data_IF_821076755416
#
_entry.id   IF_821076755416
#
_cell.length_a   1.000
_cell.length_b   1.000
_cell.length_c   1.000
_cell.angle_alpha   90.00
_cell.angle_beta   90.00
_cell.angle_gamma   90.00
#
_symmetry.space_group_name_H-M   'P 1'
#
loop_
_entity.id
_entity.type
_entity.pdbx_description
1 polymer ?
#
# COMPACT_ATOMS: atom_id res chain seq x y z
N UNK A 1 18.56 -13.60 -4.35
CA UNK A 1 17.70 -13.97 -4.99
C UNK A 1 17.30 -12.48 -5.52
N UNK A 2 16.36 -12.14 -6.19
CA UNK A 2 15.78 -11.08 -7.31
C UNK A 2 15.29 -10.32 -5.97
N UNK A 3 14.98 -8.68 -5.79
CA UNK A 3 14.69 -7.78 -5.48
C UNK A 3 12.96 -8.25 -5.48
N UNK A 4 12.31 -8.08 -4.72
CA UNK A 4 10.38 -8.30 -4.77
C UNK A 4 9.78 -7.30 -4.32
N UNK A 5 9.09 -6.90 -5.93
CA UNK A 5 8.38 -5.60 -5.23
C UNK A 5 6.96 -6.51 -5.38
N UNK A 6 5.28 -6.06 -4.55
CA UNK A 6 4.45 -6.97 -4.37
C UNK A 6 3.51 -4.98 -4.19
N UNK A 7 2.38 -5.29 -4.79
CA UNK A 7 1.16 -4.16 -4.50
C UNK A 7 0.63 -4.89 -3.10
N UNK A 8 0.57 -4.00 -2.40
CA UNK A 8 -0.41 -4.07 -1.05
C UNK A 8 -1.68 -2.85 -1.02
N UNK A 9 -2.81 -3.26 -0.46
CA UNK A 9 -4.07 -2.26 -0.86
C UNK A 9 -5.34 -2.80 0.04
N UNK A 10 -5.99 -2.17 0.82
CA UNK A 10 -7.07 -2.50 1.18
C UNK A 10 -8.13 -0.97 1.04
N UNK A 11 -8.82 -1.08 2.85
CA UNK A 11 -9.71 0.29 2.14
C UNK A 11 -9.01 1.43 3.01
N UNK A 12 -9.50 2.72 2.52
CA UNK A 12 -8.59 3.99 2.89
C UNK A 12 -8.61 3.87 4.33
N UNK A 13 -7.02 4.34 4.87
CA UNK A 13 -6.51 3.65 6.04
C UNK A 13 -6.31 2.59 6.92
N UNK A 14 -6.17 1.49 5.54
CA UNK A 14 -5.49 0.32 6.01
C UNK A 14 -4.41 0.18 6.41
N UNK A 15 -3.25 1.22 6.13
CA UNK A 15 -2.05 1.10 6.91
C UNK A 15 -2.36 1.98 8.07
N UNK A 16 -2.14 1.54 8.88
CA UNK A 16 -2.08 2.04 10.69
C UNK A 16 -0.96 2.81 11.31
N UNK A 17 -0.83 3.83 11.64
CA UNK A 17 0.24 4.06 12.99
C UNK A 17 -0.21 3.53 14.20
N UNK A 18 1.09 2.50 14.30
CA UNK A 18 0.60 1.67 15.99
C UNK A 18 1.29 2.68 16.95
N UNK A 19 2.44 3.61 16.94
CA UNK A 19 3.26 4.72 17.32
C UNK A 19 3.98 5.45 16.61
N UNK A 20 4.87 6.44 17.52
CA UNK A 20 5.67 7.39 16.76
C UNK A 20 6.58 6.95 15.76
N UNK A 21 6.96 5.37 15.49
CA UNK A 21 8.09 4.74 14.75
C UNK A 21 7.40 3.61 14.29
N UNK A 22 6.25 3.03 14.19
CA UNK A 22 5.77 2.08 14.15
C UNK A 22 4.44 1.92 13.15
N UNK A 23 4.36 1.49 12.18
CA UNK A 23 3.31 1.18 10.79
C UNK A 23 3.09 -0.20 10.92
N UNK A 24 1.64 -0.43 10.64
CA UNK A 24 0.72 -2.01 10.66
C UNK A 24 0.09 -1.57 9.68
N UNK A 25 -0.33 -3.54 9.47
CA UNK A 25 -1.57 -3.27 8.11
C UNK A 25 -1.75 -4.77 8.35
N UNK A 26 -2.82 -5.28 8.11
CA UNK A 26 -3.79 -6.64 7.98
C UNK A 26 -3.34 -6.82 6.70
N UNK A 27 -2.84 -8.48 6.33
CA UNK A 27 -2.88 -8.85 5.38
C UNK A 27 -4.08 -10.02 4.69
N UNK A 28 -4.98 -9.61 3.75
CA UNK A 28 -6.05 -10.07 3.59
C UNK A 28 -5.82 -11.20 2.71
N UNK A 29 -6.44 -12.55 3.03
CA UNK A 29 -6.42 -13.33 1.87
C UNK A 29 -6.96 -12.91 0.27
N UNK A 30 -5.86 -13.52 -0.57
CA UNK A 30 -5.68 -13.49 -1.92
C UNK A 30 -5.41 -14.14 -2.68
N UNK A 31 -4.59 -14.12 -3.38
CA UNK A 31 -4.32 -14.98 -4.31
C UNK A 31 -3.36 -15.91 -4.06
N UNK A 32 -2.26 -16.22 -3.07
CA UNK A 32 -1.77 -17.27 -1.74
C UNK A 32 -0.62 -17.01 -2.41
N UNK A 33 0.14 -15.61 -3.25
CA UNK A 33 1.43 -15.24 -3.43
C UNK A 33 2.08 -14.77 -1.95
N UNK A 34 2.82 -15.82 -1.81
CA UNK A 34 3.05 -15.96 -0.38
C UNK A 34 4.84 -15.46 -0.62
N UNK A 35 5.48 -14.81 -1.37
CA UNK A 35 6.64 -14.28 -1.83
C UNK A 35 7.41 -13.43 -0.86
N UNK A 36 6.97 -12.48 -0.55
CA UNK A 36 6.93 -11.08 0.36
C UNK A 36 7.22 -12.08 2.07
N UNK A 37 6.11 -12.64 2.29
CA UNK A 37 6.19 -13.53 3.60
C UNK A 37 7.54 -14.78 3.66
N UNK A 38 7.80 -15.43 2.42
CA UNK A 38 8.84 -16.02 2.54
C UNK A 38 10.12 -15.11 2.60
N UNK A 39 10.31 -13.94 1.55
CA UNK A 39 11.51 -13.52 2.45
C UNK A 39 11.63 -12.87 3.88
N UNK A 40 10.90 -12.72 4.27
CA UNK A 40 10.74 -11.87 5.39
C UNK A 40 10.69 -13.19 6.72
N UNK A 41 11.14 -14.34 6.66
CA UNK A 41 11.60 -15.58 7.31
C UNK A 41 13.44 -15.46 7.39
N UNK A 42 13.98 -14.79 6.52
CA UNK A 42 15.48 -14.54 6.00
C UNK A 42 16.16 -13.31 6.10
N UNK A 43 14.87 -12.30 6.07
CA UNK A 43 15.63 -11.06 5.76
C UNK A 43 14.29 -10.11 5.88
N UNK A 44 14.25 -9.57 7.46
CA UNK A 44 12.80 -8.57 7.58
C UNK A 44 13.09 -6.97 7.12
N UNK A 45 14.06 -6.87 6.56
CA UNK A 45 14.47 -5.53 5.79
C UNK A 45 13.43 -5.18 4.90
N UNK A 46 12.77 -3.91 4.94
CA UNK A 46 11.80 -3.56 4.09
C UNK A 46 11.58 -2.20 3.37
N UNK A 47 11.52 -1.73 2.49
CA UNK A 47 11.24 -0.78 1.37
C UNK A 47 9.84 -0.63 1.23
N UNK A 48 9.16 0.92 1.32
CA UNK A 48 7.45 0.72 0.96
C UNK A 48 7.91 2.13 0.51
N UNK A 49 6.64 2.12 -0.99
CA UNK A 49 6.52 3.19 -1.31
C UNK A 49 5.16 3.74 -1.77
N UNK A 50 4.41 5.08 -1.40
CA UNK A 50 3.33 5.32 -1.24
C UNK A 50 3.52 6.65 -2.51
N UNK A 51 2.32 6.74 -2.85
CA UNK A 51 1.63 7.67 -3.84
C UNK A 51 0.81 8.45 -3.73
N UNK A 52 0.94 9.30 -3.73
CA UNK A 52 -0.63 10.32 -3.55
C UNK A 52 -0.09 11.21 -5.40
N UNK A 53 -0.93 10.46 -6.12
CA UNK A 53 -1.06 11.18 -7.48
C UNK A 53 -1.35 12.56 -7.77
N UNK A 54 -2.78 12.96 -6.87
CA UNK A 54 -3.33 14.01 -6.87
C UNK A 54 -2.45 15.43 -6.88
N UNK A 55 -1.93 15.05 -5.56
CA UNK A 55 -0.67 16.49 -4.91
C UNK A 55 0.83 15.57 -5.46
N UNK A 56 0.67 15.04 -6.31
CA UNK A 56 2.87 14.68 -6.93
C UNK A 56 3.35 14.49 -5.72
N UNK A 57 2.96 13.60 -4.75
CA UNK A 57 3.61 13.29 -3.79
C UNK A 57 4.07 11.88 -3.76
N UNK A 58 5.18 11.43 -3.15
CA UNK A 58 5.32 10.16 -2.98
C UNK A 58 6.56 10.16 -1.81
N UNK A 59 6.27 8.84 -0.90
CA UNK A 59 7.02 8.71 0.17
C UNK A 59 8.00 7.65 0.03
N UNK A 60 8.73 7.40 0.41
CA UNK A 60 9.54 6.02 0.61
C UNK A 60 10.00 5.88 1.81
N UNK A 61 9.63 4.65 2.21
CA UNK A 61 10.17 4.31 4.08
C UNK A 61 10.98 3.21 3.99
N UNK A 62 11.82 3.03 4.67
CA UNK A 62 12.83 2.06 4.75
C UNK A 62 12.85 1.20 6.74
N UNK A 63 12.10 0.00 6.45
CA UNK A 63 12.00 -0.33 8.05
C UNK A 63 12.06 -1.66 8.00
N UNK A 64 11.78 -2.24 9.22
CA UNK A 64 12.47 -4.14 9.29
C UNK A 64 10.60 -4.47 10.03
N UNK A 65 10.69 -5.14 9.06
CA UNK A 65 8.89 -5.79 9.27
C UNK A 65 9.09 -7.00 10.14
N UNK A 66 7.91 -7.34 10.75
CA UNK A 66 7.58 -8.44 11.58
C UNK A 66 6.05 -8.91 11.13
N UNK A 67 5.65 -10.27 11.21
CA UNK A 67 5.08 -10.67 11.30
C UNK A 67 4.15 -11.23 12.00
N UNK A 68 2.65 -10.89 11.96
CA UNK A 68 1.83 -10.81 13.44
C UNK A 68 0.47 -12.06 13.17
N UNK A 69 0.52 -12.87 13.75
CA UNK A 69 -0.31 -14.14 13.45
C UNK A 69 -1.33 -14.29 14.87
N UNK A 70 -2.36 -15.17 14.34
CA UNK A 70 -3.51 -15.07 15.58
C UNK A 70 -3.15 -15.36 16.82
N UNK A 71 -1.87 -16.08 17.19
CA UNK A 71 -1.19 -15.49 18.83
C UNK A 71 -1.43 -14.04 19.21
N UNK A 72 -1.44 -12.84 18.12
CA UNK A 72 -1.19 -12.07 18.95
C UNK A 72 -2.57 -11.28 18.66
N UNK A 73 -3.98 -11.69 19.36
CA UNK A 73 -5.33 -11.71 18.64
C UNK A 73 -5.45 -10.17 18.60
N UNK A 74 -4.50 -9.13 19.99
CA UNK A 74 -4.77 -7.61 20.47
C UNK A 74 -4.25 -6.94 19.57
N UNK A 75 -3.26 -7.23 18.79
CA UNK A 75 -2.66 -6.53 17.81
C UNK A 75 -3.62 -6.55 16.02
N UNK A 76 -3.74 -8.33 15.53
CA UNK A 76 -4.58 -7.81 14.92
C UNK A 76 -5.61 -7.52 14.83
N UNK A 77 -6.57 -7.24 16.05
CA UNK A 77 -7.85 -6.48 15.88
C UNK A 77 -7.14 -5.18 15.82
N UNK A 78 -6.17 -4.11 16.39
CA UNK A 78 -5.94 -2.71 15.88
C UNK A 78 -5.71 -2.94 14.63
N UNK A 79 -5.35 -3.59 13.97
CA UNK A 79 -5.20 -3.66 12.15
C UNK A 79 -6.50 -3.69 11.61
N UNK A 80 -6.83 -4.92 11.84
CA UNK A 80 -7.96 -5.21 11.37
C UNK A 80 -9.22 -3.92 11.34
N UNK A 81 -10.19 -4.01 9.71
CA UNK A 81 -11.21 -3.66 9.49
C UNK A 81 -11.93 -4.02 9.80
N UNK A 82 -12.96 -3.57 10.43
CA UNK A 82 -14.04 -4.94 10.90
C UNK A 82 -15.68 -4.32 9.72
N UNK A 83 -15.36 -3.54 8.25
CA UNK A 83 -16.30 -3.08 7.50
C UNK A 83 -15.65 -3.65 5.98
N UNK A 84 -14.20 -4.08 6.50
CA UNK A 84 -14.01 -4.43 5.17
C UNK A 84 -14.22 -6.18 5.24
N UNK A 85 -14.77 -6.59 4.09
CA UNK A 85 -15.54 -8.14 4.05
C UNK A 85 -14.53 -8.59 3.57
N UNK A 86 -13.25 -8.96 4.00
CA UNK A 86 -12.21 -9.24 3.59
C UNK A 86 -11.49 -10.60 4.61
N UNK A 87 -10.78 -11.76 4.10
CA UNK A 87 -10.36 -12.34 5.68
C UNK A 87 -8.78 -12.42 5.81
N UNK A 88 -8.74 -11.61 6.85
CA UNK A 88 -7.22 -11.17 7.82
C UNK A 88 -6.62 -12.82 8.00
N UNK A 89 -5.44 -13.15 6.91
CA UNK A 89 -4.72 -13.86 7.33
C UNK A 89 -3.83 -13.96 8.78
N UNK A 90 -3.10 -12.25 8.36
CA UNK A 90 -1.96 -12.38 9.28
C UNK A 90 -2.15 -10.71 8.99
N UNK A 91 -1.22 -9.85 9.85
CA UNK A 91 -0.74 -8.72 10.15
C UNK A 91 0.91 -8.57 10.06
N UNK A 92 1.00 -7.50 8.98
CA UNK A 92 2.54 -6.65 9.13
C UNK A 92 3.02 -5.68 9.89
N UNK A 93 3.95 -6.16 11.09
CA UNK A 93 4.36 -5.06 11.87
C UNK A 93 5.47 -4.18 11.07
N UNK A 94 5.62 -2.66 10.73
CA UNK A 94 6.60 -2.42 10.52
C UNK A 94 7.30 -1.01 11.31
N UNK A 95 8.85 -1.55 12.07
CA UNK A 95 9.15 -0.34 12.53
C UNK A 95 10.45 0.41 11.55
N UNK A 96 9.91 1.89 11.51
CA UNK A 96 10.64 2.73 11.11
C UNK A 96 12.16 2.44 11.29
N UNK A 97 12.76 2.83 10.43
CA UNK A 97 14.11 3.69 10.22
C UNK A 97 14.22 4.50 9.66
N UNK A 98 13.51 4.80 8.76
CA UNK A 98 14.31 6.02 7.56
C UNK A 98 12.77 6.23 7.04
N UNK A 99 12.72 7.48 6.48
CA UNK A 99 11.54 8.23 5.48
C UNK A 99 12.26 9.34 4.25
N UNK A 100 11.93 9.41 3.49
CA UNK A 100 11.98 10.25 3.05
C UNK A 100 11.42 11.08 1.46
N UNK A 101 10.88 12.00 1.19
CA UNK A 101 9.86 12.56 0.31
C UNK A 101 10.42 13.00 -0.32
N UNK A 102 10.16 12.41 -1.40
CA UNK A 102 10.44 13.30 -3.21
C UNK A 102 9.92 14.52 -3.90
N UNK A 103 10.85 15.23 -4.70
CA UNK A 103 10.24 16.09 -5.32
C UNK A 103 9.20 15.75 -6.12
N UNK A 104 8.17 16.69 -6.31
CA UNK A 104 7.33 16.10 -7.19
C UNK A 104 7.44 16.52 -8.83
N UNK A 105 8.46 16.54 -9.15
CA UNK A 105 8.78 16.73 -10.70
C UNK A 105 8.82 15.42 -11.70
N UNK A 106 8.06 15.54 -12.72
CA UNK A 106 7.64 13.81 -13.31
C UNK A 106 6.76 13.10 -12.68
N UNK A 107 6.12 13.35 -12.17
CA UNK A 107 4.67 12.78 -11.29
C UNK A 107 3.32 13.51 -12.12
N UNK A 108 2.88 12.45 -12.93
CA UNK A 108 1.70 13.41 -13.31
C UNK A 108 0.59 12.90 -12.77
N UNK A 109 -0.01 13.86 -12.61
CA UNK A 109 -1.27 14.13 -11.37
C UNK A 109 -2.56 12.83 -11.87
N UNK A 110 -2.85 12.29 -11.52
CA UNK A 110 -3.80 11.24 -11.91
C UNK A 110 -5.02 11.35 -10.60
N UNK A 111 -6.52 11.51 -10.64
CA UNK A 111 -7.73 11.38 -10.29
C UNK A 111 -8.13 10.52 -10.34
N UNK A 112 -9.11 10.56 -8.72
CA UNK A 112 -10.18 9.12 -9.35
C UNK A 112 -11.20 10.22 -9.69
N UNK A 113 -12.59 9.50 -10.19
CA UNK A 113 -13.60 10.04 -10.54
C UNK A 113 -14.00 10.80 -9.22
N UNK A 114 -14.34 10.45 -8.16
CA UNK A 114 -14.40 11.25 -6.98
C UNK A 114 -14.01 12.50 -6.73
N UNK A 115 -12.71 12.63 -7.00
CA UNK A 115 -11.90 13.45 -6.68
C UNK A 115 -11.77 14.17 -7.65
N UNK A 116 -12.24 13.97 -8.94
CA UNK A 116 -12.53 14.91 -10.29
C UNK A 116 -13.99 15.71 -9.99
N UNK A 117 -14.63 15.03 -9.51
CA UNK A 117 -15.99 15.66 -9.19
C UNK A 117 -16.06 16.74 -8.16
N UNK A 118 -14.82 16.51 -6.76
CA UNK A 118 -14.99 17.69 -6.02
C UNK A 118 -13.90 19.06 -6.41
N UNK A 119 -13.33 18.71 -7.47
CA UNK A 119 -12.54 20.00 -7.83
C UNK A 119 -12.99 20.84 -8.82
N UNK A 120 -12.89 22.31 -8.67
CA UNK A 120 -13.81 23.28 -9.26
C UNK A 120 -13.42 23.13 -10.72
N UNK A 121 -14.22 22.87 -11.80
CA UNK A 121 -13.70 23.37 -13.05
C UNK A 121 -12.69 24.28 -13.75
N UNK A 122 -12.53 24.75 -12.99
CA UNK A 122 -11.46 25.82 -13.17
C UNK A 122 -9.76 24.62 -13.08
N UNK A 123 -9.68 23.90 -11.92
CA UNK A 123 -8.51 23.08 -11.97
C UNK A 123 -8.35 21.72 -12.80
N UNK A 124 -9.70 21.23 -13.32
CA UNK A 124 -9.82 20.01 -13.98
C UNK A 124 -8.60 20.30 -15.18
N UNK A 125 -7.31 19.61 -15.15
CA UNK A 125 -6.79 19.73 -16.55
C UNK A 125 -7.55 19.23 -17.54
N UNK A 126 -7.25 20.27 -18.39
CA UNK A 126 -7.68 19.81 -19.83
C UNK A 126 -7.13 19.26 -20.87
N UNK A 127 -6.06 18.91 -20.49
CA UNK A 127 -4.93 17.56 -21.27
C UNK A 127 -5.77 16.36 -21.25
N UNK A 128 -6.77 15.41 -22.20
CA UNK A 128 -7.04 14.27 -21.73
C UNK A 128 -5.84 13.00 -20.91
N UNK A 129 -6.72 13.17 -19.46
CA UNK A 129 -6.00 11.97 -19.24
C UNK A 129 -6.03 10.37 -20.29
N UNK A 130 -5.13 9.97 -20.56
CA UNK A 130 -5.37 8.89 -21.23
C UNK A 130 -5.69 7.53 -20.28
N UNK A 131 -7.33 7.30 -20.62
CA UNK A 131 -7.95 6.72 -19.42
C UNK A 131 -7.02 5.04 -20.21
N UNK A 132 -6.10 4.56 -18.95
CA UNK A 132 -5.68 3.50 -19.11
C UNK A 132 -6.86 2.40 -18.58
N UNK A 133 -7.55 1.52 -20.06
CA UNK A 133 -8.44 0.79 -20.25
C UNK A 133 -7.61 -0.51 -19.05
N UNK A 134 -8.45 -1.13 -18.59
CA UNK A 134 -7.93 -2.12 -18.12
C UNK A 134 -8.26 -3.54 -19.24
N UNK A 135 -7.08 -3.75 -20.00
CA UNK A 135 -7.09 -4.88 -20.90
C UNK A 135 -6.93 -6.13 -20.72
N UNK A 136 -7.90 -7.34 -20.08
CA UNK A 136 -7.76 -8.37 -19.51
C UNK A 136 -6.62 -8.74 -19.78
N UNK A 137 -5.35 -9.13 -19.29
CA UNK A 137 -4.23 -9.65 -19.15
C UNK A 137 -4.81 -11.26 -18.77
N UNK A 138 -4.64 -11.81 -20.18
CA UNK A 138 -5.28 -13.33 -20.15
C UNK A 138 -4.09 -13.72 -19.41
N UNK A 139 -4.59 -15.06 -18.59
CA UNK A 139 -3.03 -15.78 -18.28
C UNK A 139 -2.69 -16.41 -19.36
N UNK A 140 -1.59 -16.43 -19.88
CA UNK A 140 -0.85 -16.89 -21.09
C UNK A 140 0.07 -18.11 -19.76
N UNK A 141 -0.24 -19.12 -19.98
CA UNK A 141 0.73 -20.56 -19.88
C UNK A 141 1.87 -20.28 -19.27
#
# INVERSE_FOLDING_TARGET
>A
GWPYLQHRGGPAGFMKTLDEHTLGFADYSGNRQYVSTGNFLSDDRVALFFMDYPNRRRLKLLGRVRTVGPEEADTLALLEDADYPAQVERAFVIQVEAFDWNCPQHITPRFTETELAGLPRSAVPTAAVPVVKSDSISPGV
#
